data_IF_127389537512
#
_entry.id   IF_127389537512
#
_cell.length_a   1.000
_cell.length_b   1.000
_cell.length_c   1.000
_cell.angle_alpha   90.00
_cell.angle_beta   90.00
_cell.angle_gamma   90.00
#
_symmetry.space_group_name_H-M   'P 1'
#
loop_
_entity.id
_entity.type
_entity.pdbx_description
1 polymer ?
#
# COMPACT_ATOMS: atom_id res chain seq x y z
N UNK A 1 22.52 11.80 -16.70
CA UNK A 1 21.17 11.53 -16.67
C UNK A 1 20.12 11.98 -16.01
N UNK A 2 19.27 13.40 -16.72
CA UNK A 2 18.71 14.25 -16.08
C UNK A 2 17.27 14.16 -15.85
N UNK A 3 16.45 12.65 -16.39
CA UNK A 3 15.12 12.56 -16.29
C UNK A 3 14.95 10.89 -15.23
N UNK A 4 16.31 10.68 -14.68
CA UNK A 4 16.44 9.58 -13.65
C UNK A 4 15.97 10.10 -12.23
N UNK A 5 14.42 9.20 -12.03
CA UNK A 5 14.16 9.53 -10.77
C UNK A 5 14.94 8.45 -9.92
N UNK A 6 15.30 9.34 -8.55
CA UNK A 6 16.45 8.97 -7.42
C UNK A 6 15.67 8.97 -5.50
N UNK A 7 15.20 7.51 -5.85
CA UNK A 7 14.15 7.40 -4.42
C UNK A 7 15.69 6.94 -3.59
N UNK A 8 15.89 7.44 -2.22
CA UNK A 8 16.17 6.69 -0.95
C UNK A 8 15.34 6.34 -0.08
N UNK A 9 16.00 5.49 0.86
CA UNK A 9 15.74 4.50 1.76
C UNK A 9 15.71 5.44 3.27
N UNK A 10 15.13 5.99 3.58
CA UNK A 10 14.84 6.64 5.17
C UNK A 10 13.87 5.83 5.51
N UNK A 11 14.13 5.44 7.22
CA UNK A 11 13.24 4.48 7.99
C UNK A 11 12.53 5.77 9.17
N UNK A 12 13.08 7.24 9.36
CA UNK A 12 12.71 7.95 10.00
C UNK A 12 13.39 9.29 9.77
N UNK A 13 12.64 10.18 10.39
CA UNK A 13 13.53 11.37 10.26
C UNK A 13 11.99 12.80 9.66
N UNK A 14 13.12 13.71 9.33
CA UNK A 14 12.01 15.13 8.42
C UNK A 14 12.28 14.96 6.86
N UNK A 15 11.59 13.85 6.49
CA UNK A 15 11.58 13.52 5.42
C UNK A 15 11.77 14.51 4.21
N UNK A 16 10.91 15.67 4.56
CA UNK A 16 10.98 16.80 3.68
C UNK A 16 12.29 17.84 3.45
N UNK A 17 12.71 17.52 4.97
CA UNK A 17 14.31 18.22 4.49
C UNK A 17 14.94 17.23 4.04
N UNK A 18 15.42 16.26 3.96
CA UNK A 18 15.77 15.23 3.95
C UNK A 18 15.86 15.27 2.56
N UNK A 19 14.66 15.00 1.36
CA UNK A 19 14.57 15.22 0.19
C UNK A 19 14.91 17.04 -0.85
N UNK A 20 14.82 17.66 0.35
CA UNK A 20 15.18 19.26 -0.12
C UNK A 20 17.05 19.37 0.15
N UNK A 21 17.61 18.28 1.15
CA UNK A 21 19.11 18.74 1.09
C UNK A 21 19.82 17.61 0.51
N UNK A 22 19.11 16.75 0.11
CA UNK A 22 19.76 15.80 -0.61
C UNK A 22 20.07 15.50 -1.95
N UNK A 23 18.62 16.07 -2.65
CA UNK A 23 18.49 16.76 -4.09
C UNK A 23 17.67 15.47 -4.45
N UNK A 24 17.01 13.96 -3.78
CA UNK A 24 16.21 12.48 -3.88
C UNK A 24 15.18 13.38 -4.96
N UNK A 25 14.61 12.68 -5.01
CA UNK A 25 13.28 12.91 -6.09
C UNK A 25 12.41 12.31 -4.52
N UNK A 26 12.49 10.92 -4.19
CA UNK A 26 11.45 10.59 -3.46
C UNK A 26 12.19 10.14 -2.20
N UNK A 27 11.49 9.36 -1.11
CA UNK A 27 12.16 8.87 -0.04
C UNK A 27 10.85 7.43 0.08
N UNK A 28 11.12 6.40 0.87
CA UNK A 28 10.61 4.85 1.08
C UNK A 28 9.81 5.77 2.23
N UNK A 29 8.51 5.22 2.41
CA UNK A 29 7.68 5.72 3.37
C UNK A 29 6.93 4.51 4.18
N UNK A 30 8.06 4.57 5.55
CA UNK A 30 8.11 3.40 6.20
C UNK A 30 6.96 3.83 7.42
N UNK A 31 6.38 5.27 7.87
CA UNK A 31 5.59 5.35 8.55
C UNK A 31 4.18 5.16 8.02
N UNK A 32 3.86 5.07 7.49
CA UNK A 32 2.63 4.40 6.27
C UNK A 32 2.75 3.10 6.31
N UNK A 33 3.88 2.38 5.84
CA UNK A 33 4.04 0.94 5.57
C UNK A 33 3.52 0.30 7.00
N UNK A 34 4.05 1.08 8.31
CA UNK A 34 4.12 0.54 9.92
C UNK A 34 2.71 0.65 10.06
N UNK A 35 1.75 1.97 10.07
CA UNK A 35 0.36 2.09 10.39
C UNK A 35 -1.17 1.46 9.14
N UNK A 36 -0.58 1.05 7.94
CA UNK A 36 -1.18 0.06 7.45
C UNK A 36 -1.19 -1.76 7.96
N UNK A 37 0.04 -2.00 8.15
CA UNK A 37 -0.03 -3.25 8.70
C UNK A 37 -0.67 -3.26 10.08
N UNK A 38 -0.10 -2.18 11.06
CA UNK A 38 -0.60 -2.67 12.27
C UNK A 38 -2.35 -2.07 12.49
N UNK A 39 -2.56 -1.44 11.95
CA UNK A 39 -3.68 -0.76 11.73
C UNK A 39 -4.93 -2.41 11.45
N UNK A 40 -4.94 -3.34 10.54
CA UNK A 40 -4.88 -4.05 10.37
C UNK A 40 -4.53 -5.06 11.17
N UNK A 41 -3.64 -5.39 12.10
CA UNK A 41 -3.61 -6.94 12.64
C UNK A 41 -4.15 -6.16 14.72
N UNK A 42 -4.08 -4.74 14.64
CA UNK A 42 -4.53 -4.98 15.59
C UNK A 42 -6.59 -4.14 15.78
N UNK A 43 -6.87 -4.22 14.17
CA UNK A 43 -8.21 -3.94 13.92
C UNK A 43 -8.63 -3.03 14.79
N UNK A 44 -7.71 -1.33 14.66
CA UNK A 44 -7.50 -0.63 14.31
C UNK A 44 -7.34 0.71 13.82
N UNK A 45 -8.21 1.56 12.87
CA UNK A 45 -7.67 2.09 11.88
C UNK A 45 -7.30 3.70 12.71
N UNK A 46 -7.75 4.12 13.38
CA UNK A 46 -6.92 5.31 13.86
C UNK A 46 -5.74 5.69 13.90
N UNK A 47 -4.86 4.71 13.76
CA UNK A 47 -3.08 4.75 13.24
C UNK A 47 -3.36 5.11 11.69
N UNK A 48 -4.02 4.60 11.08
CA UNK A 48 -3.94 4.85 9.49
C UNK A 48 -4.16 5.91 9.24
N UNK A 49 -5.33 6.47 9.81
CA UNK A 49 -6.00 7.51 9.80
C UNK A 49 -5.14 8.87 9.79
N UNK A 50 -4.16 8.39 11.31
CA UNK A 50 -3.44 9.58 11.15
C UNK A 50 -2.10 9.82 10.60
N UNK A 51 -1.56 8.31 9.85
CA UNK A 51 -0.71 8.49 9.49
C UNK A 51 -0.83 9.17 7.82
N UNK A 52 -2.31 8.80 7.60
CA UNK A 52 -2.65 9.37 6.15
C UNK A 52 -2.36 10.99 6.46
N UNK A 53 -3.05 11.85 7.60
CA UNK A 53 -2.58 12.94 7.52
C UNK A 53 -1.45 13.29 7.37
N UNK A 54 -0.23 12.77 7.98
CA UNK A 54 0.91 13.11 8.36
C UNK A 54 1.81 12.49 6.61
N UNK A 55 1.15 11.89 5.77
CA UNK A 55 1.48 11.42 4.33
C UNK A 55 0.72 12.87 3.40
N UNK A 56 -0.23 13.05 3.56
CA UNK A 56 -0.50 14.05 2.82
C UNK A 56 0.25 15.18 3.16
N UNK A 57 1.23 15.41 4.39
CA UNK A 57 2.05 16.68 4.45
C UNK A 57 3.34 16.66 3.76
N UNK A 58 3.48 14.95 3.56
CA UNK A 58 4.70 14.79 2.43
C UNK A 58 4.50 15.44 1.11
N UNK A 59 3.05 14.87 0.43
CA UNK A 59 3.19 15.13 -0.31
C UNK A 59 2.56 15.91 -1.10
N UNK A 60 2.95 17.30 -0.17
CA UNK A 60 2.89 18.77 -0.85
C UNK A 60 4.73 18.85 -1.07
N UNK A 61 5.42 18.44 -0.80
CA UNK A 61 6.94 18.40 -0.93
C UNK A 61 7.26 17.48 -2.07
N UNK A 62 7.07 16.02 -1.61
CA UNK A 62 7.40 15.08 -2.65
C UNK A 62 6.58 13.49 -3.06
N UNK A 63 6.28 13.02 -3.75
CA UNK A 63 5.86 12.02 -4.05
C UNK A 63 6.67 10.44 -3.29
N UNK A 64 6.07 10.13 -2.15
CA UNK A 64 6.92 9.15 -1.12
C UNK A 64 6.41 7.90 -2.14
N UNK A 65 7.58 7.00 -2.28
CA UNK A 65 7.83 5.73 -2.22
C UNK A 65 6.99 4.82 -1.51
N UNK A 66 5.70 4.50 -1.92
CA UNK A 66 4.62 3.88 -0.70
C UNK A 66 5.29 2.08 -1.20
N UNK A 67 5.12 1.35 -0.37
CA UNK A 67 5.09 0.00 0.15
C UNK A 67 4.39 -0.79 1.39
N UNK A 68 4.09 -2.10 1.11
CA UNK A 68 3.19 -3.02 2.05
C UNK A 68 4.37 -4.21 2.54
N UNK A 69 5.53 -4.00 1.61
CA UNK A 69 6.34 -5.12 2.26
C UNK A 69 7.99 -4.91 1.19
N UNK A 70 8.94 -5.46 2.11
CA UNK A 70 10.79 -5.12 1.39
C UNK A 70 11.23 -6.49 1.67
N UNK A 71 12.15 -5.97 1.16
CA UNK A 71 13.60 -7.45 1.67
C UNK A 71 13.76 -7.68 3.13
N UNK A 72 13.21 -6.61 3.95
CA UNK A 72 13.68 -6.12 5.05
C UNK A 72 12.78 -6.39 6.11
N UNK A 73 11.48 -6.90 5.98
CA UNK A 73 10.53 -6.80 6.71
C UNK A 73 9.23 -8.66 6.59
N UNK A 74 8.77 -8.57 7.41
CA UNK A 74 7.91 -9.90 6.98
C UNK A 74 6.85 -9.24 5.91
N UNK A 75 6.55 -10.25 5.74
CA UNK A 75 5.55 -9.99 4.15
C UNK A 75 4.25 -10.28 4.77
N UNK A 76 3.77 -9.24 3.85
CA UNK A 76 2.38 -8.68 4.28
C UNK A 76 0.91 -9.94 4.55
N UNK A 77 0.98 -10.42 4.20
CA UNK A 77 0.20 -11.66 4.11
C UNK A 77 0.74 -12.77 5.01
N UNK A 78 1.66 -13.06 5.46
CA UNK A 78 2.55 -13.75 6.71
C UNK A 78 1.72 -12.98 8.06
N UNK A 79 1.82 -11.66 7.57
CA UNK A 79 1.44 -10.47 8.66
C UNK A 79 0.36 -10.16 9.16
N UNK A 80 -0.40 -10.40 8.40
CA UNK A 80 -2.25 -9.80 8.35
C UNK A 80 -3.29 -11.05 7.96
N UNK A 81 -2.67 -12.18 7.43
CA UNK A 81 -3.49 -13.09 6.43
C UNK A 81 -3.79 -12.42 5.08
N UNK A 82 -4.51 -13.39 4.03
CA UNK A 82 -4.71 -12.96 3.19
C UNK A 82 -6.07 -12.02 3.32
N UNK A 83 -6.96 -12.13 3.93
CA UNK A 83 -7.68 -11.20 3.69
C UNK A 83 -7.45 -9.58 4.40
N UNK A 84 -6.37 -9.72 5.15
CA UNK A 84 -6.01 -8.60 5.55
C UNK A 84 -4.64 -7.89 4.46
N UNK A 85 -4.16 -8.89 3.79
CA UNK A 85 -3.28 -8.33 2.62
C UNK A 85 -3.82 -7.41 1.20
N UNK A 86 -5.35 -8.41 1.23
CA UNK A 86 -5.92 -7.38 -0.08
C UNK A 86 -6.67 -6.27 0.50
N UNK A 87 -6.74 -5.82 1.63
CA UNK A 87 -6.96 -4.38 2.16
C UNK A 87 -5.76 -3.53 2.11
N UNK A 88 -4.53 -4.41 2.67
CA UNK A 88 -3.09 -3.55 2.63
C UNK A 88 -3.03 -3.11 1.48
N UNK A 89 -3.14 -3.77 0.04
CA UNK A 89 -2.78 -3.85 -1.32
C UNK A 89 -4.24 -2.42 -1.76
N UNK A 90 -4.89 -2.77 -1.14
CA UNK A 90 -6.26 -1.64 -1.70
C UNK A 90 -5.85 -0.47 -1.31
N UNK A 91 -5.33 -0.32 -0.02
CA UNK A 91 -4.61 1.20 0.40
C UNK A 91 -3.63 1.72 -0.48
N UNK A 92 -2.45 0.51 -0.20
CA UNK A 92 -1.03 1.02 -1.47
C UNK A 92 -1.59 1.78 -2.84
N UNK A 93 -2.84 0.87 -3.76
CA UNK A 93 -2.57 1.86 -4.97
C UNK A 93 -3.60 3.01 -4.73
N UNK A 94 -4.32 3.12 -3.82
CA UNK A 94 -5.36 4.28 -3.61
C UNK A 94 -4.99 5.57 -3.03
N UNK A 95 -3.98 5.32 -2.32
CA UNK A 95 -3.09 6.68 -1.59
C UNK A 95 -2.85 6.98 -2.60
N UNK A 96 -1.93 8.68 -2.20
CA UNK A 96 -1.24 9.60 -2.76
C UNK A 96 0.15 8.39 -2.62
N UNK A 97 1.95 9.27 -3.24
CA UNK A 97 2.95 8.47 -3.55
C UNK A 97 2.90 7.76 -5.06
N UNK A 98 3.74 7.16 -4.55
CA UNK A 98 4.59 6.00 -6.30
C UNK A 98 4.43 4.33 -5.41
N UNK A 99 3.75 3.71 -5.89
CA UNK A 99 3.34 2.39 -5.09
C UNK A 99 4.64 1.48 -5.64
N UNK A 100 5.28 0.56 -4.89
CA UNK A 100 5.87 -0.48 -5.00
C UNK A 100 5.68 -1.66 -4.53
N UNK A 101 5.69 -2.66 -5.33
CA UNK A 101 5.38 -3.97 -5.19
C UNK A 101 6.57 -5.07 -4.91
N UNK A 102 6.83 -5.63 -4.03
CA UNK A 102 7.98 -6.33 -3.45
C UNK A 102 7.47 -7.66 -4.03
N UNK A 103 8.62 -8.16 -4.88
CA UNK A 103 8.54 -9.47 -5.33
C UNK A 103 8.03 -10.68 -4.92
N UNK A 104 6.91 -10.99 -5.12
CA UNK A 104 6.39 -12.73 -4.44
C UNK A 104 5.01 -11.42 -3.85
N UNK A 105 5.08 -10.62 -3.43
CA UNK A 105 3.54 -10.12 -2.89
C UNK A 105 2.41 -9.99 -3.87
N UNK A 106 2.78 -9.80 -5.16
CA UNK A 106 2.20 -9.88 -5.81
C UNK A 106 1.21 -11.80 -5.77
N UNK A 107 1.86 -12.74 -5.26
CA UNK A 107 1.77 -14.04 -5.43
C UNK A 107 1.10 -14.24 -3.81
N UNK A 108 0.95 -13.52 -2.92
CA UNK A 108 0.88 -13.58 -1.69
C UNK A 108 1.67 -14.79 -0.99
N UNK A 109 3.12 -14.36 -1.21
CA UNK A 109 4.36 -15.23 -0.29
C UNK A 109 3.97 -14.76 0.90
N UNK A 110 4.73 -15.63 1.49
CA UNK A 110 4.54 -15.59 2.62
C UNK A 110 5.97 -15.60 3.18
N UNK A 111 6.46 -15.01 4.41
CA UNK A 111 7.90 -15.48 5.20
C UNK A 111 7.80 -14.28 6.38
N UNK A 112 8.37 -14.91 7.21
CA UNK A 112 8.56 -14.07 8.66
C UNK A 112 9.65 -13.66 8.54
N UNK A 113 10.08 -12.63 9.19
CA UNK A 113 11.66 -11.93 9.62
C UNK A 113 11.86 -12.43 11.01
N UNK A 114 12.68 -12.63 11.18
CA UNK A 114 13.66 -13.01 12.26
C UNK A 114 14.55 -12.49 12.63
N UNK A 115 15.09 -11.89 14.06
CA UNK A 115 16.23 -11.19 14.22
C UNK A 115 17.32 -11.85 14.91
N UNK A 116 18.12 -12.73 13.97
CA UNK A 116 19.17 -13.51 13.69
C UNK A 116 19.70 -13.64 12.45
N UNK A 117 21.06 -13.86 12.89
CA UNK A 117 21.63 -14.12 11.22
C UNK A 117 20.88 -15.48 10.25
N UNK A 118 20.44 -14.63 9.00
CA UNK A 118 19.95 -15.60 8.15
C UNK A 118 18.46 -15.22 8.64
N UNK A 119 17.78 -14.39 8.71
CA UNK A 119 16.81 -14.43 9.20
C UNK A 119 15.52 -13.86 8.24
N UNK A 120 16.06 -12.99 7.31
CA UNK A 120 15.98 -12.05 6.24
C UNK A 120 15.34 -13.91 5.25
N UNK A 121 15.80 -14.62 5.24
CA UNK A 121 16.09 -16.14 4.06
C UNK A 121 14.66 -15.90 3.85
N UNK A 122 13.78 -16.54 4.72
CA UNK A 122 12.22 -16.65 4.48
C UNK A 122 11.64 -15.58 4.12
N UNK A 123 12.11 -14.30 3.71
CA UNK A 123 11.24 -13.21 3.25
C UNK A 123 11.91 -12.46 2.03
N UNK A 124 12.89 -13.66 1.69
CA UNK A 124 13.17 -13.88 0.08
C UNK A 124 13.78 -14.49 -0.54
N UNK A 125 12.49 -15.55 -0.61
CA UNK A 125 12.44 -16.59 -1.18
C UNK A 125 13.02 -16.83 -2.86
N UNK A 126 13.83 -17.92 -3.29
CA UNK A 126 13.96 -17.96 -5.19
C UNK A 126 13.03 -17.57 -5.58
N UNK A 127 12.74 -16.88 -6.82
CA UNK A 127 11.23 -17.28 -7.42
C UNK A 127 11.45 -18.11 -8.39
N UNK A 128 10.27 -18.87 -8.64
CA UNK A 128 9.86 -19.81 -9.79
C UNK A 128 11.15 -19.34 -10.80
N UNK A 129 11.70 -20.51 -11.76
CA UNK A 129 12.59 -20.42 -13.20
C UNK A 129 11.75 -20.19 -13.92
N UNK A 130 10.18 -20.59 -13.91
CA UNK A 130 8.74 -20.35 -14.83
C UNK A 130 7.41 -19.71 -13.87
N UNK A 131 6.84 -18.76 -15.05
CA UNK A 131 5.16 -18.52 -14.40
C UNK A 131 4.90 -19.87 -13.99
N UNK A 132 5.18 -20.83 -14.61
CA UNK A 132 4.34 -21.96 -14.82
C UNK A 132 4.40 -22.77 -13.40
N UNK A 133 5.31 -22.52 -12.83
CA UNK A 133 6.18 -23.27 -11.30
C UNK A 133 5.42 -22.35 -10.14
N UNK A 134 4.70 -21.34 -10.53
CA UNK A 134 4.06 -20.96 -9.24
C UNK A 134 2.84 -21.45 -8.67
N UNK A 135 3.03 -21.98 -7.32
CA UNK A 135 2.52 -22.26 -6.89
C UNK A 135 0.56 -21.37 -7.05
N UNK A 136 -0.64 -22.14 -7.93
CA UNK A 136 -2.07 -21.50 -8.41
C UNK A 136 -2.49 -20.47 -7.42
N UNK A 137 -2.42 -20.77 -5.67
CA UNK A 137 -2.62 -20.25 -4.57
C UNK A 137 -2.33 -18.53 -4.49
N UNK A 138 -1.89 -17.94 -5.24
CA UNK A 138 -1.35 -16.90 -4.98
C UNK A 138 -2.33 -16.16 -6.14
N UNK A 139 -3.23 -16.29 -7.47
CA UNK A 139 -3.62 -16.17 -8.79
C UNK A 139 -4.44 -14.97 -7.91
N UNK A 140 -5.27 -15.17 -6.98
CA UNK A 140 -6.47 -13.94 -6.37
C UNK A 140 -5.67 -12.99 -6.20
N UNK A 141 -4.59 -12.76 -5.83
CA UNK A 141 -3.93 -11.57 -5.36
C UNK A 141 -3.05 -10.81 -6.63
N UNK A 142 -2.62 -11.61 -7.64
CA UNK A 142 -2.73 -11.08 -8.61
C UNK A 142 -3.49 -10.78 -9.99
N UNK A 143 -4.69 -11.61 -9.50
CA UNK A 143 -5.59 -10.69 -9.83
C UNK A 143 -6.46 -9.38 -9.85
N UNK A 144 -6.70 -9.19 -8.65
CA UNK A 144 -6.70 -8.17 -7.45
C UNK A 144 -5.56 -7.06 -7.90
N UNK A 145 -4.23 -7.18 -7.53
CA UNK A 145 -3.25 -6.13 -7.93
C UNK A 145 -3.45 -5.30 -9.70
N UNK A 146 -4.00 -6.56 -10.34
CA UNK A 146 -3.84 -6.42 -11.73
C UNK A 146 -5.08 -5.55 -12.09
N UNK A 147 -6.05 -5.68 -11.11
CA UNK A 147 -7.60 -4.30 -11.20
C UNK A 147 -6.98 -2.93 -10.42
N UNK A 148 -6.26 -3.18 -9.64
CA UNK A 148 -5.83 -1.89 -8.79
C UNK A 148 -4.83 -1.27 -9.37
N UNK A 149 -4.19 -2.26 -10.41
CA UNK A 149 -3.32 -1.34 -11.61
C UNK A 149 -4.30 -0.61 -12.53
N UNK A 150 -5.64 -1.25 -12.41
CA UNK A 150 -5.98 -0.44 -13.52
C UNK A 150 -6.77 0.49 -13.55
N UNK A 151 -7.41 0.38 -11.82
CA UNK A 151 -7.54 1.68 -11.49
C UNK A 151 -6.65 3.34 -11.90
N UNK A 152 -5.30 2.72 -10.97
CA UNK A 152 -4.24 3.45 -10.70
C UNK A 152 -3.84 4.06 -11.95
N UNK A 153 -4.06 3.42 -12.86
CA UNK A 153 -3.67 3.87 -14.83
C UNK A 153 -4.55 4.77 -15.42
N UNK A 154 -5.67 4.59 -14.98
CA UNK A 154 -6.49 5.57 -15.31
C UNK A 154 -6.97 6.89 -14.33
N UNK A 155 -6.55 6.72 -13.65
CA UNK A 155 -6.20 7.86 -12.50
C UNK A 155 -5.16 8.23 -12.00
N UNK A 156 -4.13 8.54 -13.09
CA UNK A 156 -2.46 9.09 -12.85
C UNK A 156 -2.20 10.23 -12.05
N UNK A 157 -3.71 11.31 -11.55
CA UNK A 157 -3.49 12.17 -10.60
C UNK A 157 -3.46 11.09 -9.26
N UNK A 158 -3.63 10.43 -8.83
CA UNK A 158 -3.33 9.64 -7.24
C UNK A 158 -1.84 9.78 -6.73
N UNK A 159 -1.08 10.25 -8.16
CA UNK A 159 0.50 9.78 -7.52
C UNK A 159 0.70 11.18 -6.46
N UNK A 160 -0.55 12.29 -7.04
CA UNK A 160 -0.66 13.55 -5.63
C UNK A 160 -1.52 13.69 -5.08
N UNK A 161 -2.29 12.47 -5.28
CA UNK A 161 -3.85 12.58 -4.35
C UNK A 161 -3.49 13.01 -2.85
N UNK A 162 -4.06 13.91 -2.34
CA UNK A 162 -4.89 14.10 -0.75
C UNK A 162 -5.76 13.01 -0.44
N UNK A 163 -5.64 12.48 1.05
CA UNK A 163 -6.78 11.62 1.57
C UNK A 163 -7.55 12.61 2.35
N UNK A 164 -8.67 12.58 2.32
CA UNK A 164 -9.44 12.99 2.88
C UNK A 164 -10.64 11.69 4.11
N UNK A 165 -10.74 11.87 5.10
CA UNK A 165 -11.50 11.00 5.88
C UNK A 165 -12.56 11.50 5.83
N UNK A 166 -13.49 9.92 5.36
CA UNK A 166 -14.93 10.36 5.51
C UNK A 166 -15.56 9.43 6.81
N UNK A 167 -15.14 8.30 6.91
CA UNK A 167 -15.70 7.80 8.58
C UNK A 167 -13.98 7.13 9.24
N UNK A 168 -14.19 7.24 10.22
CA UNK A 168 -13.04 6.49 11.41
C UNK A 168 -13.93 5.64 12.30
N UNK A 169 -13.27 4.71 12.27
CA UNK A 169 -13.74 3.85 13.64
C UNK A 169 -12.77 2.79 13.84
N UNK A 170 -12.75 1.83 14.36
CA UNK A 170 -12.01 1.23 14.65
C UNK A 170 -11.62 0.15 13.89
N UNK A 171 -13.22 -1.05 13.27
CA UNK A 171 -13.16 -1.72 12.52
C UNK A 171 -13.70 -1.39 11.11
N UNK A 172 -13.73 0.02 10.79
CA UNK A 172 -13.98 0.36 9.62
C UNK A 172 -13.44 2.11 9.29
N UNK A 173 -13.14 1.85 8.69
CA UNK A 173 -12.41 3.22 7.59
C UNK A 173 -13.02 3.77 6.32
N UNK A 174 -13.00 4.87 6.29
CA UNK A 174 -13.28 5.47 4.57
C UNK A 174 -12.78 6.47 4.35
N UNK A 175 -12.60 6.84 3.42
CA UNK A 175 -11.35 7.82 2.74
C UNK A 175 -11.88 8.74 1.20
N UNK A 176 -12.05 9.02 0.93
CA UNK A 176 -11.86 10.19 -0.17
C UNK A 176 -9.75 10.43 -0.91
N UNK A 177 -9.67 9.97 -1.95
CA UNK A 177 -8.59 10.41 -2.60
C UNK A 177 -8.77 11.48 -3.30
N UNK A 178 -8.77 12.56 -3.18
CA UNK A 178 -8.42 13.37 -3.83
C UNK A 178 -7.35 14.14 -4.93
N UNK A 179 -7.63 14.37 -6.00
CA UNK A 179 -6.55 14.96 -7.42
C UNK A 179 -6.95 16.67 -6.77
N UNK A 180 -5.90 17.32 -7.50
CA UNK A 180 -6.19 18.61 -7.33
C UNK A 180 -6.90 19.32 -8.64
N UNK A 181 -7.38 18.38 -9.66
CA UNK A 181 -7.99 18.72 -10.12
C UNK A 181 -9.54 18.54 -9.76
N UNK A 182 -9.75 18.34 -8.55
CA UNK A 182 -11.39 17.90 -7.96
C UNK A 182 -11.39 16.44 -8.54
N UNK A 183 -10.65 15.54 -9.06
CA UNK A 183 -10.71 14.04 -9.41
C UNK A 183 -10.77 13.16 -7.48
N UNK A 184 -11.87 12.70 -7.69
CA UNK A 184 -11.76 11.76 -6.54
C UNK A 184 -12.04 10.17 -6.68
N UNK A 185 -11.47 9.60 -6.01
CA UNK A 185 -12.21 7.87 -5.24
C UNK A 185 -12.21 8.04 -4.25
N UNK A 186 -13.35 7.18 -3.82
CA UNK A 186 -13.59 7.00 -2.71
C UNK A 186 -13.72 5.48 -2.15
N UNK A 187 -12.89 5.01 -1.43
CA UNK A 187 -12.30 3.95 -0.26
C UNK A 187 -13.01 4.07 0.91
N UNK A 188 -13.53 3.05 0.89
CA UNK A 188 -14.00 1.80 2.05
C UNK A 188 -13.86 0.59 2.45
N UNK A 189 -13.23 0.71 3.84
CA UNK A 189 -12.42 -0.31 4.51
C UNK A 189 -13.13 -1.42 5.17
N UNK A 190 -13.47 -2.35 5.60
CA UNK A 190 -14.53 -2.66 6.85
C UNK A 190 -13.51 -4.35 7.31
N UNK A 191 -13.45 -4.21 8.04
CA UNK A 191 -13.18 -5.58 9.27
C UNK A 191 -14.29 -6.48 9.56
N UNK A 192 -15.59 -5.90 9.30
CA UNK A 192 -16.80 -6.66 10.07
C UNK A 192 -17.51 -6.48 8.55
N UNK A 193 -18.54 -8.28 8.60
CA UNK A 193 -18.17 -9.24 9.22
C UNK A 193 -16.84 -9.88 9.11
N UNK A 194 -16.26 -9.74 7.73
CA UNK A 194 -15.10 -10.27 7.55
C UNK A 194 -14.21 -8.63 6.58
N UNK A 195 -13.00 -8.95 6.40
CA UNK A 195 -12.34 -7.82 5.86
C UNK A 195 -12.44 -7.74 4.09
N UNK A 196 -12.96 -6.62 4.02
CA UNK A 196 -13.31 -6.12 2.47
C UNK A 196 -13.24 -4.81 2.43
N UNK A 197 -13.28 -4.27 0.91
CA UNK A 197 -12.98 -3.20 0.91
C UNK A 197 -13.61 -2.77 -0.89
N UNK A 198 -14.21 -1.51 -0.84
CA UNK A 198 -14.85 -0.78 -1.67
C UNK A 198 -14.28 0.01 -2.51
N UNK A 199 -13.39 0.51 -4.07
CA UNK A 199 -13.40 1.11 -4.37
C UNK A 199 -14.48 1.85 -5.55
N UNK A 200 -15.18 3.44 -5.09
CA UNK A 200 -15.97 4.05 -6.17
C UNK A 200 -14.91 5.47 -6.77
N UNK A 201 -15.71 5.09 -7.87
CA UNK A 201 -15.21 6.88 -8.63
C UNK A 201 -16.30 7.82 -7.86
N UNK A 202 -16.17 8.72 -8.64
CA UNK A 202 -16.75 10.70 -7.97
C UNK A 202 -18.28 10.26 -8.20
N UNK A 203 -18.97 9.37 -9.36
CA UNK A 203 -19.84 9.34 -9.50
C UNK A 203 -20.85 8.40 -8.68
N UNK A 204 -19.80 7.75 -7.63
CA UNK A 204 -20.46 6.40 -6.89
C UNK A 204 -20.98 5.06 -7.73
N UNK A 205 -20.24 5.25 -8.87
CA UNK A 205 -19.71 3.84 -9.38
C UNK A 205 -18.56 2.62 -8.85
N UNK A 206 -19.42 1.92 -8.41
CA UNK A 206 -18.08 1.11 -7.93
C UNK A 206 -17.21 0.24 -8.93
N UNK A 207 -16.02 0.73 -8.59
CA UNK A 207 -14.95 0.32 -9.70
C UNK A 207 -14.50 -1.17 -9.10
N UNK A 208 -14.49 -1.16 -8.18
CA UNK A 208 -13.72 -2.67 -7.43
C UNK A 208 -14.32 -2.93 -6.34
N UNK A 209 -14.90 -4.26 -5.89
CA UNK A 209 -15.15 -4.72 -4.65
C UNK A 209 -14.13 -5.60 -4.02
N UNK A 210 -13.28 -5.77 -3.07
CA UNK A 210 -12.60 -7.19 -2.49
C UNK A 210 -12.96 -7.33 -1.56
N UNK A 211 -13.30 -8.89 -1.41
CA UNK A 211 -13.26 -9.63 -0.36
C UNK A 211 -12.53 -11.07 -0.62
N UNK A 212 -11.79 -11.97 0.09
CA UNK A 212 -10.90 -12.50 0.18
C UNK A 212 -12.02 -14.11 0.31
N UNK A 213 -11.82 -14.65 -0.59
CA UNK A 213 -13.08 -15.89 -1.12
C UNK A 213 -13.86 -15.95 -1.82
N UNK A 214 -13.50 -15.02 -2.67
CA UNK A 214 -14.81 -14.92 -4.01
C UNK A 214 -14.61 -15.45 -4.72
#
# INVERSE_FOLDING_TARGET
FPDVWIMGEVIHGDYPAIVRQSGMDSLTQYELWKAIWSSLESANFYELDWSLKRHNEFLESFAPQTFVGNHDVTRIASRVGDAGASLAMTVLFTVGGVPSIYYGDEQAFRGVKEDRMGGDDAVRPAFPASPDDLPGTGEWMYRLIQGLIGIRRRNPWLTHAMTTPVTVDNRRYAYDAVGHGGERLHVELSLDPAPHAVVSGSDGTVLMRVQHGD
#
